data_IF_479405691988
#
_entry.id   IF_479405691988
#
_cell.length_a   1.000
_cell.length_b   1.000
_cell.length_c   1.000
_cell.angle_alpha   90.00
_cell.angle_beta   90.00
_cell.angle_gamma   90.00
#
_symmetry.space_group_name_H-M   'P 1'
#
loop_
_entity.id
_entity.type
_entity.pdbx_description
1 polymer ?
#
# COMPACT_ATOMS: atom_id res chain seq x y z
N UNK A 1 15.93 -8.24 0.87
CA UNK A 1 14.92 -8.28 -0.39
C UNK A 1 14.62 -6.78 -0.49
N UNK A 2 14.77 -6.63 -1.90
CA UNK A 2 14.87 -5.17 -2.62
C UNK A 2 13.11 -4.89 -3.10
N UNK A 3 11.76 -5.58 -3.23
CA UNK A 3 11.07 -5.42 -3.59
C UNK A 3 9.80 -6.39 -2.70
N UNK A 4 9.30 -5.67 -2.69
CA UNK A 4 7.85 -6.32 -1.92
C UNK A 4 6.37 -6.25 -2.67
N UNK A 5 5.85 -7.22 -2.65
CA UNK A 5 4.30 -7.30 -3.57
C UNK A 5 3.41 -7.73 -2.36
N UNK A 6 2.35 -7.15 -1.94
CA UNK A 6 1.39 -7.53 -1.27
C UNK A 6 0.08 -6.99 -2.16
N UNK A 7 -0.96 -8.16 -2.47
CA UNK A 7 -1.87 -8.58 -3.21
C UNK A 7 -2.82 -8.62 -2.71
N UNK A 8 -4.28 -7.86 -1.96
CA UNK A 8 -5.09 -7.77 -1.00
C UNK A 8 -4.48 -8.61 0.24
N UNK A 9 -3.58 -8.63 1.06
CA UNK A 9 -2.89 -9.09 1.96
C UNK A 9 -3.68 -8.63 3.37
N UNK A 10 -4.44 -7.06 2.92
CA UNK A 10 -5.34 -6.79 4.31
C UNK A 10 -6.68 -7.44 4.31
N UNK A 11 -7.23 -8.09 3.12
CA UNK A 11 -8.82 -8.74 3.06
C UNK A 11 -9.20 -9.65 4.32
N UNK A 12 -8.19 -10.25 4.55
CA UNK A 12 -8.48 -11.33 5.80
C UNK A 12 -8.19 -10.72 7.15
N UNK A 13 -7.55 -9.98 7.30
CA UNK A 13 -7.25 -9.76 8.56
C UNK A 13 -8.36 -8.60 9.64
N UNK A 14 -7.90 -9.30 11.06
CA UNK A 14 -9.16 -8.31 11.38
C UNK A 14 -8.44 -6.82 12.02
N UNK A 15 -8.74 -5.61 12.30
CA UNK A 15 -8.54 -4.52 12.71
C UNK A 15 -7.44 -4.15 13.71
N UNK A 16 -7.20 -4.98 13.99
CA UNK A 16 -5.91 -4.89 14.82
C UNK A 16 -4.73 -5.34 14.85
N UNK A 17 -4.81 -6.40 13.62
CA UNK A 17 -3.62 -7.54 12.73
C UNK A 17 -3.22 -6.49 11.42
N UNK A 18 -3.93 -5.60 10.86
CA UNK A 18 -4.30 -4.64 10.23
C UNK A 18 -3.33 -3.69 10.27
N UNK A 19 -3.44 -3.14 11.55
CA UNK A 19 -3.09 -1.89 12.16
C UNK A 19 -1.61 -2.52 12.27
N UNK A 20 -0.94 -3.63 12.66
CA UNK A 20 -0.05 -4.06 13.48
C UNK A 20 1.02 -4.40 12.48
N UNK A 21 0.42 -5.02 10.70
CA UNK A 21 0.82 -4.95 9.62
C UNK A 21 1.07 -3.31 8.60
N UNK A 22 0.30 -2.97 9.14
CA UNK A 22 0.60 -1.37 8.82
C UNK A 22 1.73 -0.82 9.24
N UNK A 23 1.94 -0.89 10.41
CA UNK A 23 3.71 -0.38 11.27
C UNK A 23 4.37 -0.91 11.13
N UNK A 24 4.33 -2.24 10.99
CA UNK A 24 5.12 -2.99 9.94
C UNK A 24 5.91 -2.59 8.83
N UNK A 25 4.90 -2.44 8.35
CA UNK A 25 5.32 -1.87 6.90
C UNK A 25 5.75 -0.49 6.69
N UNK A 26 5.35 0.48 7.55
CA UNK A 26 6.09 2.10 8.03
C UNK A 26 7.93 1.63 8.23
N UNK A 27 7.85 0.32 9.16
CA UNK A 27 9.34 0.33 9.19
C UNK A 27 10.03 -0.42 8.68
N UNK A 28 9.75 -0.59 7.30
CA UNK A 28 10.49 -0.82 6.56
C UNK A 28 10.58 0.04 5.38
N UNK A 29 9.33 1.34 5.35
CA UNK A 29 9.86 2.25 4.45
C UNK A 29 11.05 3.02 4.50
N UNK A 30 11.61 3.27 2.90
CA UNK A 30 13.32 3.81 2.76
C UNK A 30 13.88 2.54 2.40
N UNK A 31 13.64 1.21 2.99
CA UNK A 31 14.67 0.12 3.27
C UNK A 31 14.67 -0.07 2.06
N UNK A 32 13.01 -0.42 1.31
CA UNK A 32 12.88 -1.51 0.22
C UNK A 32 11.62 -0.86 -0.73
N UNK A 33 12.09 -1.23 -1.89
CA UNK A 33 10.36 -0.67 -2.62
C UNK A 33 9.28 -1.78 -2.20
N UNK A 34 8.14 -1.10 -2.10
CA UNK A 34 6.95 -1.90 -2.14
C UNK A 34 5.65 -1.72 -2.88
N UNK A 35 5.04 -2.72 -3.75
CA UNK A 35 4.02 -2.51 -3.98
C UNK A 35 3.07 -3.06 -3.61
N UNK A 36 1.39 -2.47 -3.20
CA UNK A 36 0.27 -3.04 -2.50
C UNK A 36 -0.61 -2.52 -3.64
N UNK A 37 -1.34 -3.20 -3.91
CA UNK A 37 -2.75 -3.29 -4.30
C UNK A 37 -3.96 -3.59 -3.46
N UNK A 38 -4.53 -2.80 -3.40
CA UNK A 38 -5.87 -2.82 -2.03
C UNK A 38 -7.27 -2.41 -2.28
N UNK A 39 -8.27 -3.30 -1.99
CA UNK A 39 -9.33 -2.38 -2.07
C UNK A 39 -9.80 -0.97 -1.34
N UNK A 40 -9.15 -1.27 -0.53
CA UNK A 40 -9.21 -0.42 1.10
C UNK A 40 -8.45 0.69 1.24
N UNK A 41 -8.73 2.09 0.73
CA UNK A 41 -7.96 3.79 1.02
C UNK A 41 -7.08 3.42 2.22
N UNK A 42 -7.90 3.20 3.11
CA UNK A 42 -6.72 3.02 4.25
C UNK A 42 -5.36 2.06 4.58
N UNK A 43 -5.75 1.27 3.64
CA UNK A 43 -4.20 0.53 3.25
C UNK A 43 -3.16 1.09 2.80
N UNK A 44 -4.16 2.05 1.83
CA UNK A 44 -2.83 2.83 0.52
C UNK A 44 -2.47 4.38 1.02
N UNK A 45 -3.20 4.64 2.28
CA UNK A 45 -3.39 6.20 3.12
C UNK A 45 -1.90 6.52 3.08
N UNK A 46 -0.76 5.83 3.25
CA UNK A 46 0.42 5.92 3.57
C UNK A 46 1.98 5.58 2.77
N UNK A 47 1.26 4.89 1.07
CA UNK A 47 1.96 5.11 0.07
C UNK A 47 2.53 6.00 -0.29
N UNK A 48 3.92 6.07 -0.80
CA UNK A 48 4.24 7.76 -1.33
C UNK A 48 3.87 7.84 -3.04
N UNK A 49 3.16 6.81 -3.42
CA UNK A 49 2.90 7.09 -4.63
C UNK A 49 1.26 6.16 -4.96
N UNK A 50 0.35 6.61 -5.59
CA UNK A 50 -1.08 6.13 -5.74
C UNK A 50 -1.43 5.76 -7.53
N UNK A 51 -2.08 4.37 -7.63
CA UNK A 51 -1.77 4.08 -8.78
C UNK A 51 -3.85 3.59 -9.07
N UNK A 52 -4.48 4.07 -9.76
CA UNK A 52 -5.90 4.43 -9.50
C UNK A 52 -6.12 3.50 -10.62
N UNK A 53 -6.09 2.09 -10.74
CA UNK A 53 -6.63 1.37 -11.74
C UNK A 53 -7.85 1.47 -12.70
N UNK A 54 -8.73 2.25 -12.24
CA UNK A 54 -10.11 2.15 -12.85
C UNK A 54 -10.52 3.34 -14.19
N UNK A 55 -9.71 4.53 -13.76
CA UNK A 55 -9.40 5.54 -14.85
C UNK A 55 -8.55 4.52 -15.91
N UNK A 56 -8.48 4.67 -17.07
CA UNK A 56 -7.66 4.50 -18.40
C UNK A 56 -6.30 5.02 -17.84
N UNK A 57 -5.34 4.18 -18.05
CA UNK A 57 -3.84 4.07 -17.42
C UNK A 57 -3.20 5.76 -17.92
N UNK A 58 -3.79 6.67 -18.28
CA UNK A 58 -3.25 7.69 -18.41
C UNK A 58 -3.21 8.72 -16.99
N UNK A 59 -3.55 8.36 -15.66
CA UNK A 59 -3.51 8.92 -14.68
C UNK A 59 -3.25 8.65 -13.45
N UNK A 60 -1.91 8.55 -13.17
CA UNK A 60 -0.71 8.81 -12.49
C UNK A 60 -1.30 9.92 -11.76
N UNK A 61 -2.17 10.30 -10.38
CA UNK A 61 -2.48 11.15 -9.59
C UNK A 61 -1.43 11.18 -8.65
N UNK A 62 -0.06 11.53 -8.00
CA UNK A 62 0.32 11.27 -7.26
C UNK A 62 0.39 13.01 -6.71
N UNK A 63 0.05 12.80 -5.51
CA UNK A 63 0.56 13.45 -4.28
C UNK A 63 0.33 12.76 -2.84
N UNK A 64 1.18 11.75 -2.35
CA UNK A 64 1.31 11.58 -1.08
C UNK A 64 2.90 12.23 -0.82
N UNK A 65 3.20 12.52 0.61
CA UNK A 65 3.62 13.78 1.62
C UNK A 65 4.92 13.27 1.05
#
# INVERSE_FOLDING_TARGET
PSLLILDEATSALDVATEARLLDALRGLAGKLTMVVAAHRLSAVANCDQLVDLTTDIAAVAVTAK
#
